data_IF_335149695344
#
_entry.id   IF_335149695344
#
_cell.length_a   1.000
_cell.length_b   1.000
_cell.length_c   1.000
_cell.angle_alpha   90.00
_cell.angle_beta   90.00
_cell.angle_gamma   90.00
#
_symmetry.space_group_name_H-M   'P 1'
#
loop_
_entity.id
_entity.type
_entity.pdbx_description
1 polymer ?
#
# COMPACT_ATOMS: atom_id res chain seq x y z
N UNK A 1 21.49 -16.97 19.43
CA UNK A 1 21.87 -15.31 19.31
C UNK A 1 21.16 -14.34 17.72
N UNK A 2 20.11 -13.58 17.53
CA UNK A 2 19.86 -13.08 16.44
C UNK A 2 21.12 -12.17 15.21
N UNK A 3 20.54 -12.37 14.30
CA UNK A 3 21.74 -11.62 13.56
C UNK A 3 21.73 -9.97 13.35
N UNK A 4 22.35 -9.19 13.93
CA UNK A 4 23.00 -7.87 14.34
C UNK A 4 22.16 -7.13 12.69
N UNK A 5 22.43 -8.01 11.60
CA UNK A 5 21.91 -7.64 10.17
C UNK A 5 20.36 -7.16 10.02
N UNK A 6 19.71 -8.50 10.34
CA UNK A 6 18.16 -8.77 10.59
C UNK A 6 17.80 -7.38 11.51
N UNK A 7 18.35 -7.22 12.82
CA UNK A 7 18.25 -6.17 13.45
C UNK A 7 17.81 -4.92 12.60
N UNK A 8 19.02 -4.61 12.31
CA UNK A 8 19.38 -3.27 11.51
C UNK A 8 18.38 -2.92 10.38
N UNK A 9 18.01 -4.25 9.06
CA UNK A 9 16.92 -4.21 8.39
C UNK A 9 15.53 -3.69 8.43
N UNK A 10 15.31 -4.85 9.97
CA UNK A 10 14.44 -4.20 10.62
C UNK A 10 13.90 -3.16 10.92
N UNK A 11 15.10 -2.49 11.60
CA UNK A 11 14.92 -0.66 11.71
C UNK A 11 14.33 0.06 10.54
N UNK A 12 15.32 -0.09 9.52
CA UNK A 12 15.31 0.11 8.06
C UNK A 12 13.79 0.26 7.82
N UNK A 13 13.38 -1.04 7.41
CA UNK A 13 12.11 -1.17 7.01
C UNK A 13 10.88 -0.09 7.38
N UNK A 14 11.11 -0.67 9.50
CA UNK A 14 9.93 0.39 9.71
C UNK A 14 10.19 1.79 9.98
N UNK A 15 11.59 2.55 9.87
CA UNK A 15 11.62 3.81 9.32
C UNK A 15 11.16 4.25 8.14
N UNK A 16 11.56 3.50 6.74
CA UNK A 16 10.27 3.50 5.77
C UNK A 16 9.04 3.81 5.69
N UNK A 17 8.44 3.08 6.50
CA UNK A 17 6.95 2.62 6.69
C UNK A 17 6.22 4.26 7.77
N UNK A 18 7.07 4.60 8.37
CA UNK A 18 7.08 5.85 9.04
C UNK A 18 7.09 7.14 8.10
N UNK A 19 8.09 7.13 7.36
CA UNK A 19 8.47 8.26 6.31
C UNK A 19 7.40 8.17 5.47
N UNK A 20 6.87 7.30 4.77
CA UNK A 20 6.08 6.89 3.69
C UNK A 20 4.41 7.91 4.86
N UNK A 21 3.63 7.29 5.64
CA UNK A 21 2.84 7.58 6.64
C UNK A 21 3.02 9.08 6.97
N UNK A 22 4.06 9.53 7.39
CA UNK A 22 4.31 10.84 7.27
C UNK A 22 4.41 12.16 6.33
N UNK A 23 4.68 11.59 4.76
CA UNK A 23 4.50 12.05 3.80
C UNK A 23 3.51 12.33 3.21
N UNK A 24 1.84 11.98 3.61
CA UNK A 24 0.67 12.40 3.33
C UNK A 24 -0.38 11.19 3.25
N UNK A 25 -1.45 11.32 2.64
CA UNK A 25 -2.58 10.59 3.09
C UNK A 25 -2.38 9.00 2.55
N UNK A 26 -2.96 8.09 3.27
CA UNK A 26 -2.86 6.65 2.66
C UNK A 26 -3.86 6.24 2.32
N UNK A 27 -4.22 5.50 1.06
CA UNK A 27 -5.59 5.36 0.81
C UNK A 27 -5.88 4.07 1.55
N UNK A 28 -7.31 4.10 1.76
CA UNK A 28 -7.77 2.49 2.23
C UNK A 28 -7.47 1.94 1.36
N UNK A 29 -7.91 0.51 2.14
CA UNK A 29 -7.71 -0.71 1.48
C UNK A 29 -8.70 -1.20 0.28
N UNK A 30 -9.89 -0.43 0.43
CA UNK A 30 -10.94 -0.78 0.00
C UNK A 30 -11.41 -0.24 -0.84
N UNK A 31 -10.37 0.83 -1.68
CA UNK A 31 -10.40 1.65 -2.82
C UNK A 31 -9.38 1.49 -3.79
N UNK A 32 -9.69 1.98 -5.08
CA UNK A 32 -8.95 2.11 -6.29
C UNK A 32 -9.50 2.92 -7.29
N UNK A 33 -8.83 2.87 -8.18
CA UNK A 33 -8.75 3.64 -9.56
C UNK A 33 -9.32 3.01 -10.04
N UNK A 34 -10.67 3.74 -11.37
CA UNK A 34 -10.23 3.17 -12.90
C UNK A 34 -10.77 4.18 -13.40
N UNK A 35 -10.68 4.09 -14.82
CA UNK A 35 -11.25 5.18 -16.32
C UNK A 35 -12.24 4.44 -16.60
N UNK A 36 -13.31 5.55 -16.73
CA UNK A 36 -14.84 5.14 -17.90
C UNK A 36 -14.51 6.47 -18.77
N UNK A 37 -15.02 5.98 -20.22
CA UNK A 37 -15.50 6.42 -20.87
C UNK A 37 -16.75 6.71 -21.41
N UNK A 38 -16.96 7.83 -21.74
CA UNK A 38 -18.23 8.24 -22.45
C UNK A 38 -18.78 8.74 -23.45
N UNK A 39 -19.10 8.21 -24.96
CA UNK A 39 -19.30 8.81 -25.80
C UNK A 39 -20.38 10.00 -26.14
N UNK A 40 -20.49 11.04 -26.99
CA UNK A 40 -20.92 11.89 -26.81
C UNK A 40 -21.19 12.45 -28.32
N UNK A 41 -22.00 12.23 -29.29
CA UNK A 41 -21.65 12.40 -30.44
C UNK A 41 -20.58 11.84 -31.05
N UNK A 42 -19.37 12.99 -31.73
CA UNK A 42 -18.54 11.71 -32.46
C UNK A 42 -16.95 12.42 -31.51
N UNK A 43 -17.17 12.61 -29.91
CA UNK A 43 -16.01 12.82 -28.86
C UNK A 43 -16.24 11.63 -28.09
N UNK A 44 -15.30 11.11 -27.64
CA UNK A 44 -15.19 10.22 -26.57
C UNK A 44 -14.18 10.83 -25.41
N UNK A 45 -15.06 10.93 -24.34
CA UNK A 45 -13.95 11.41 -23.28
C UNK A 45 -13.86 10.62 -22.29
N UNK A 46 -12.63 10.28 -21.34
CA UNK A 46 -12.09 9.72 -20.95
C UNK A 46 -11.94 10.15 -19.16
N UNK A 47 -12.53 9.37 -18.13
CA UNK A 47 -12.48 9.96 -16.84
C UNK A 47 -12.41 9.37 -15.85
N UNK A 48 -11.34 9.47 -14.70
CA UNK A 48 -10.60 8.97 -13.57
C UNK A 48 -11.93 8.79 -13.06
N UNK A 49 -12.15 7.75 -12.17
CA UNK A 49 -13.25 7.27 -10.93
C UNK A 49 -12.89 6.37 -10.18
N UNK A 50 -12.62 7.23 -8.66
CA UNK A 50 -12.34 6.45 -7.42
C UNK A 50 -13.59 5.53 -7.12
N UNK A 51 -13.11 4.24 -6.98
CA UNK A 51 -14.29 3.37 -6.81
C UNK A 51 -14.15 3.04 -4.95
N UNK A 52 -14.92 2.84 -3.91
CA UNK A 52 -14.77 2.26 -2.98
C UNK A 52 -16.14 1.18 -2.61
N UNK A 53 -15.54 0.03 -2.12
CA UNK A 53 -16.36 -0.96 -1.76
C UNK A 53 -16.00 -1.63 -0.26
N UNK A 54 -16.24 -0.99 0.85
CA UNK A 54 -16.42 -1.64 2.05
C UNK A 54 -17.24 -3.17 2.19
N UNK A 55 -16.97 -3.99 2.73
CA UNK A 55 -17.01 -5.79 3.13
C UNK A 55 -18.59 -5.63 3.37
N UNK A 56 -19.81 -5.01 3.31
CA UNK A 56 -21.12 -5.29 3.71
C UNK A 56 -21.77 -3.58 2.89
N UNK A 57 -21.30 -3.13 2.01
CA UNK A 57 -21.48 -2.10 1.38
C UNK A 57 -21.98 -2.06 -0.61
N UNK A 58 -22.58 -1.77 -1.48
CA UNK A 58 -22.57 -1.81 -2.53
C UNK A 58 -21.56 -0.78 -2.85
N UNK A 59 -20.23 -0.87 -3.94
CA UNK A 59 -19.52 -0.27 -4.57
C UNK A 59 -20.06 1.46 -4.91
N UNK A 60 -19.31 2.34 -4.35
CA UNK A 60 -19.48 3.88 -4.15
C UNK A 60 -18.26 4.06 -5.33
N UNK A 61 -19.22 5.14 -6.84
CA UNK A 61 -17.99 5.98 -7.38
C UNK A 61 -18.22 7.26 -7.58
N UNK A 62 -16.93 7.65 -7.12
CA UNK A 62 -16.79 9.37 -7.44
C UNK A 62 -15.85 9.74 -8.40
N UNK A 63 -16.64 10.33 -9.55
CA UNK A 63 -15.74 10.91 -10.64
C UNK A 63 -14.63 12.04 -9.94
N UNK A 64 -12.78 11.94 -10.52
CA UNK A 64 -11.94 12.37 -10.30
C UNK A 64 -11.35 13.66 -11.34
N UNK A 65 -12.77 13.54 -12.67
CA UNK A 65 -12.26 14.01 -14.14
C UNK A 65 -11.45 13.47 -14.65
N UNK A 66 -10.60 14.46 -15.50
CA UNK A 66 -9.84 13.93 -16.45
C UNK A 66 -8.58 13.01 -15.60
N UNK A 67 -8.33 11.81 -16.24
CA UNK A 67 -6.84 11.21 -16.11
C UNK A 67 -5.94 12.22 -16.46
N UNK A 68 -5.14 12.92 -15.56
CA UNK A 68 -3.46 13.07 -14.83
C UNK A 68 -4.17 14.59 -14.18
N UNK A 69 -5.37 14.71 -13.95
CA UNK A 69 -6.20 15.94 -13.06
C UNK A 69 -5.30 16.21 -11.54
N UNK A 70 -5.46 17.35 -10.80
CA UNK A 70 -5.04 17.28 -9.57
C UNK A 70 -5.34 16.05 -8.57
N UNK A 71 -6.88 15.80 -8.66
CA UNK A 71 -7.67 14.81 -7.77
C UNK A 71 -7.54 13.65 -8.12
N UNK A 72 -6.94 13.53 -9.44
CA UNK A 72 -6.85 12.05 -9.79
C UNK A 72 -4.94 11.44 -8.92
N UNK A 73 -4.32 12.49 -9.20
CA UNK A 73 -2.90 12.69 -9.07
C UNK A 73 -3.03 12.05 -7.83
N UNK A 74 -3.32 13.20 -7.18
CA UNK A 74 -3.38 12.95 -5.67
C UNK A 74 -4.38 11.35 -5.17
N UNK A 75 -5.08 10.85 -5.30
CA UNK A 75 -5.75 9.45 -5.24
C UNK A 75 -4.54 8.28 -5.80
N UNK A 76 -4.29 9.17 -6.91
CA UNK A 76 -3.17 7.76 -7.22
C UNK A 76 -1.28 7.31 -6.08
N UNK A 77 -1.31 8.44 -5.95
CA UNK A 77 -0.14 8.76 -4.66
C UNK A 77 -0.88 8.10 -3.84
N UNK A 78 -2.07 8.62 -2.98
CA UNK A 78 -2.27 7.57 -1.59
C UNK A 78 -2.73 6.13 -1.92
N UNK A 79 -2.81 5.99 -2.96
CA UNK A 79 -3.18 4.25 -3.15
C UNK A 79 -1.60 3.56 -3.46
N UNK A 80 -0.36 4.34 -4.23
CA UNK A 80 0.87 4.00 -4.23
C UNK A 80 1.60 3.99 -3.00
N UNK A 81 1.13 5.08 -1.90
CA UNK A 81 1.49 5.14 -0.37
C UNK A 81 0.90 3.33 0.38
N UNK A 82 -0.07 3.51 -0.08
CA UNK A 82 -0.76 2.40 0.84
C UNK A 82 -0.32 1.11 0.23
N UNK A 83 0.39 0.61 -1.28
CA UNK A 83 0.77 -0.10 -1.85
C UNK A 83 2.27 -0.40 -1.32
N UNK A 84 3.19 0.48 -1.04
CA UNK A 84 4.41 0.45 -0.80
C UNK A 84 4.56 -0.09 0.86
N UNK A 85 3.16 0.69 1.72
CA UNK A 85 2.99 0.19 2.86
C UNK A 85 2.97 -1.21 3.44
N UNK A 86 2.12 -1.65 2.52
CA UNK A 86 1.85 -3.22 2.70
C UNK A 86 2.72 -4.20 2.03
N UNK A 87 3.78 -3.47 1.03
CA UNK A 87 4.96 -4.50 0.92
C UNK A 87 5.79 -4.34 2.18
N UNK A 88 6.27 -3.17 2.25
CA UNK A 88 7.08 -3.35 3.34
C UNK A 88 7.05 -4.12 4.70
N UNK A 89 5.33 -3.74 4.90
CA UNK A 89 5.10 -4.69 6.32
C UNK A 89 5.05 -6.14 6.35
N UNK A 90 4.50 -6.54 4.69
CA UNK A 90 4.86 -7.82 4.41
C UNK A 90 6.55 -8.54 4.51
N UNK A 91 7.30 -7.36 3.79
CA UNK A 91 8.96 -7.60 3.77
C UNK A 91 9.29 -7.73 5.88
N UNK A 92 8.90 -7.01 6.94
CA UNK A 92 8.62 -7.01 8.05
C UNK A 92 8.13 -8.34 8.58
N UNK A 93 7.44 -8.75 8.27
CA UNK A 93 6.45 -9.83 8.49
C UNK A 93 7.64 -10.85 8.50
N UNK A 94 8.19 -11.21 7.08
CA UNK A 94 8.89 -12.28 6.58
C UNK A 94 10.29 -12.52 7.53
N UNK A 95 10.80 -11.01 7.65
CA UNK A 95 12.02 -10.94 8.82
C UNK A 95 11.39 -10.94 9.98
N UNK A 96 10.38 -11.17 10.73
CA UNK A 96 10.58 -11.33 12.00
C UNK A 96 10.06 -13.14 12.17
N UNK A 97 9.86 -13.60 10.72
CA UNK A 97 9.61 -15.31 10.98
C UNK A 97 10.92 -15.63 10.61
N UNK A 98 11.84 -14.90 10.17
CA UNK A 98 13.36 -15.50 9.70
C UNK A 98 14.50 -15.44 11.14
N UNK A 99 14.01 -14.23 11.75
CA UNK A 99 14.40 -14.24 13.29
C UNK A 99 13.93 -14.78 14.34
N UNK A 100 12.34 -15.26 14.39
CA UNK A 100 12.11 -16.16 15.25
C UNK A 100 12.36 -17.63 14.93
N UNK A 101 12.66 -18.25 13.56
CA UNK A 101 13.83 -19.10 13.27
C UNK A 101 14.97 -19.44 13.69
N UNK A 102 15.76 -18.28 13.49
CA UNK A 102 17.10 -18.40 14.14
C UNK A 102 17.11 -18.61 16.04
N UNK A 103 16.15 -17.81 16.58
CA UNK A 103 15.95 -17.92 18.04
C UNK A 103 15.75 -19.20 18.26
N UNK A 104 14.55 -19.59 17.65
CA UNK A 104 14.18 -21.63 18.12
C UNK A 104 15.45 -22.20 17.82
N UNK A 105 16.74 -22.12 16.04
CA UNK A 105 17.34 -22.66 16.34
C UNK A 105 18.23 -23.03 17.58
N UNK A 106 18.76 -21.59 17.56
CA UNK A 106 19.78 -21.37 18.96
C UNK A 106 19.49 -22.06 20.56
N UNK A 107 18.08 -22.00 20.72
CA UNK A 107 17.17 -22.68 21.74
C UNK A 107 18.21 -24.08 21.88
N UNK A 108 17.91 -24.65 21.17
CA UNK A 108 17.95 -25.93 20.09
C UNK A 108 19.35 -26.78 20.70
N UNK A 109 20.50 -26.40 20.28
CA UNK A 109 21.40 -25.91 20.15
C UNK A 109 22.19 -25.71 21.47
N UNK A 110 21.95 -25.04 22.54
CA UNK A 110 22.58 -25.19 23.84
C UNK A 110 22.08 -25.96 25.04
N UNK A 111 21.54 -27.17 24.52
CA UNK A 111 21.07 -28.13 25.57
C UNK A 111 22.00 -29.42 25.14
#
# INVERSE_FOLDING_TARGET
>A
MISSFLEAERGRLLTLIVQIRGGGAVAPAYCWLTETSSTKGAKTYTYAVLVTQKSDRKPKSQSLGRPGSQKHRHWKDAIARREAIAELEQQLSMLQALMERQIKNSSLFNH
#
